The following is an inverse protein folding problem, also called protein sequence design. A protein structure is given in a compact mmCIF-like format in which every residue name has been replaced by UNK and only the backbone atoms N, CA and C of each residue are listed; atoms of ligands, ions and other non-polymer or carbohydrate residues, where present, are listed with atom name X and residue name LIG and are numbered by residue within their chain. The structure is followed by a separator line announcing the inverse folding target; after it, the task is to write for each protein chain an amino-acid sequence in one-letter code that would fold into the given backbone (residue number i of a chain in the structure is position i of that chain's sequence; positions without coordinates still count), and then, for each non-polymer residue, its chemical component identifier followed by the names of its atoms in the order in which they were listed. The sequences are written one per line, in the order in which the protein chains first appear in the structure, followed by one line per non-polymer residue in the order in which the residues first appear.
data_IF_192014113265
#
_entry.id   IF_192014113265
#
_cell.length_a   1.000
_cell.length_b   1.000
_cell.length_c   1.000
_cell.angle_alpha   90.00
_cell.angle_beta   90.00
_cell.angle_gamma   90.00
#
_symmetry.space_group_name_H-M   'P 1'
#
loop_
_entity.id
_entity.type
_entity.pdbx_description
1 polymer ?
#
# COMPACT_ATOMS: atom_id res chain seq x y z
N UNK A 1 6.59 -12.34 17.98
CA UNK A 1 6.33 -12.36 16.65
C UNK A 1 7.12 -11.11 15.96
N UNK A 2 7.63 -10.82 15.44
CA UNK A 2 8.92 -10.31 15.11
C UNK A 2 8.53 -9.87 13.50
N UNK A 3 7.60 -8.62 13.51
CA UNK A 3 6.82 -8.53 11.78
C UNK A 3 6.09 -6.91 11.99
N UNK A 4 6.23 -6.46 10.95
CA UNK A 4 5.50 -5.26 10.76
C UNK A 4 4.00 -5.43 10.02
N UNK A 5 2.88 -5.07 9.95
CA UNK A 5 1.83 -5.08 9.46
C UNK A 5 1.43 -3.87 8.91
N UNK A 6 1.57 -3.57 7.73
CA UNK A 6 1.65 -1.79 6.93
C UNK A 6 0.05 -2.08 6.33
N UNK A 7 -0.87 -1.50 6.97
CA UNK A 7 -2.71 -1.12 6.66
C UNK A 7 -2.87 0.10 5.92
N UNK A 8 -3.14 0.26 4.61
CA UNK A 8 -3.51 1.27 3.74
C UNK A 8 -5.27 1.19 3.50
N UNK A 9 -5.90 2.31 4.03
CA UNK A 9 -7.18 2.22 3.50
C UNK A 9 -7.31 3.40 2.57
N UNK A 10 -8.11 2.97 1.52
CA UNK A 10 -7.62 4.28 0.46
C UNK A 10 -9.73 4.73 -0.19
N UNK A 11 -9.50 5.81 -0.20
CA UNK A 11 -11.14 6.02 -0.77
C UNK A 11 -10.14 7.05 -2.20
N UNK A 12 -10.82 6.73 -3.16
CA UNK A 12 -10.79 7.25 -4.61
C UNK A 12 -11.82 8.23 -4.74
N UNK A 13 -11.50 8.79 -5.56
CA UNK A 13 -11.92 10.51 -5.90
C UNK A 13 -13.19 9.99 -6.96
N UNK A 14 -14.69 10.72 -6.64
CA UNK A 14 -15.79 9.60 -7.39
C UNK A 14 -16.04 9.25 -8.77
N UNK A 15 -15.27 10.54 -9.65
CA UNK A 15 -14.91 10.76 -11.00
C UNK A 15 -14.03 9.47 -11.56
N UNK A 16 -12.98 8.83 -11.14
CA UNK A 16 -12.24 8.10 -11.51
C UNK A 16 -12.33 6.66 -11.96
N UNK A 17 -12.13 6.26 -12.89
CA UNK A 17 -12.43 5.48 -13.51
C UNK A 17 -12.02 3.64 -13.07
N UNK A 18 -12.72 2.76 -13.20
CA UNK A 18 -12.70 1.43 -12.64
C UNK A 18 -11.08 1.06 -12.87
N UNK A 19 -10.66 1.26 -14.31
CA UNK A 19 -9.86 0.89 -14.85
C UNK A 19 -8.46 1.27 -14.33
N UNK A 20 -8.95 3.16 -13.99
CA UNK A 20 -7.46 3.83 -13.08
C UNK A 20 -7.16 2.89 -11.70
N UNK A 21 -8.17 2.50 -11.15
CA UNK A 21 -8.13 1.76 -9.97
C UNK A 21 -7.66 0.73 -9.72
N UNK A 22 -7.99 -0.22 -10.93
CA UNK A 22 -7.27 -1.74 -11.48
C UNK A 22 -5.59 -1.21 -11.07
N UNK A 23 -5.69 -0.85 -12.15
CA UNK A 23 -3.78 -0.57 -12.42
C UNK A 23 -3.30 0.12 -11.15
N UNK A 24 -3.80 1.26 -10.44
CA UNK A 24 -3.15 1.55 -8.97
C UNK A 24 -3.16 0.36 -8.58
N UNK A 25 -4.11 -0.57 -7.99
CA UNK A 25 -3.78 -1.92 -7.67
C UNK A 25 -2.64 -2.33 -7.55
N UNK A 26 -2.84 -2.86 -8.91
CA UNK A 26 -1.45 -3.77 -10.19
C UNK A 26 -0.26 -3.17 -9.65
N UNK A 27 -0.41 -1.80 -9.63
CA UNK A 27 0.91 -0.72 -9.18
C UNK A 27 1.31 -1.12 -8.53
N UNK A 28 0.89 -1.60 -7.09
CA UNK A 28 0.53 -1.65 -5.69
C UNK A 28 1.26 -3.08 -5.39
N UNK A 29 0.56 -3.85 -6.40
CA UNK A 29 0.77 -5.39 -6.15
C UNK A 29 2.63 -5.72 -6.39
N UNK A 30 2.83 -4.40 -7.62
CA UNK A 30 3.95 -4.93 -8.54
C UNK A 30 5.42 -4.68 -7.12
N UNK A 31 5.42 -3.66 -6.24
CA UNK A 31 5.93 -2.79 -5.20
C UNK A 31 7.24 -4.43 -4.74
N UNK A 32 6.08 -5.36 -4.41
CA UNK A 32 6.73 -6.37 -3.46
C UNK A 32 8.06 -7.00 -4.39
N UNK A 33 7.93 -7.10 -5.99
CA UNK A 33 9.39 -7.32 -6.63
C UNK A 33 10.12 -5.59 -6.85
N UNK A 34 9.68 -4.78 -6.77
CA UNK A 34 10.34 -2.89 -7.12
C UNK A 34 11.07 -2.04 -6.37
N UNK A 35 10.14 -2.68 -5.10
CA UNK A 35 10.89 -2.30 -3.85
C UNK A 35 12.06 -3.24 -2.71
N UNK A 36 13.24 -2.40 -3.49
CA UNK A 36 14.73 -3.45 -3.09
C UNK A 36 15.49 -2.40 -2.24
N UNK A 37 16.04 -3.41 -1.25
CA UNK A 37 16.91 -2.68 -0.19
C UNK A 37 18.17 -1.87 -1.05
N UNK A 38 18.82 -0.73 -0.88
CA UNK A 38 19.68 -0.45 -1.89
C UNK A 38 21.14 -0.56 -2.31
N UNK A 39 21.44 -1.61 -1.10
CA UNK A 39 22.84 -2.24 -1.19
C UNK A 39 22.56 -3.63 -2.15
N UNK A 40 22.10 -4.68 -1.93
CA UNK A 40 21.69 -5.73 -2.37
C UNK A 40 21.28 -5.62 -3.24
N UNK A 41 20.33 -5.01 -3.55
CA UNK A 41 19.35 -4.86 -4.33
C UNK A 41 18.11 -6.51 -4.51
N UNK A 42 18.10 -6.63 -3.40
CA UNK A 42 17.07 -7.29 -2.59
C UNK A 42 15.70 -7.08 -2.29
N UNK A 43 14.61 -7.67 -2.94
CA UNK A 43 13.13 -7.56 -2.21
C UNK A 43 13.13 -7.80 -1.08
N UNK A 44 12.63 -6.70 -0.31
CA UNK A 44 12.52 -7.11 1.34
C UNK A 44 10.59 -7.03 1.76
N UNK A 45 10.29 -6.71 1.32
CA UNK A 45 8.28 -6.79 1.35
C UNK A 45 8.04 -8.37 1.16
N UNK A 46 7.85 -8.60 2.24
CA UNK A 46 7.28 -10.31 2.61
C UNK A 46 6.33 -10.97 1.48
N UNK A 47 5.42 -9.73 1.84
CA UNK A 47 3.73 -10.08 1.08
C UNK A 47 3.32 -8.78 0.82
N UNK A 48 1.89 -8.63 -0.24
CA UNK A 48 1.35 -7.46 -0.53
C UNK A 48 -0.05 -7.68 -0.23
N UNK A 49 -0.89 -7.48 -0.13
CA UNK A 49 -2.40 -7.85 -0.79
C UNK A 49 -2.96 -6.49 -0.41
N UNK A 50 -3.88 -6.21 -2.19
CA UNK A 50 -4.32 -5.01 -1.98
C UNK A 50 -5.51 -5.27 -2.72
N UNK A 51 -6.88 -4.74 -2.64
CA UNK A 51 -8.26 -5.20 -3.06
C UNK A 51 -9.16 -4.04 -2.89
N UNK A 52 -10.12 -4.60 -3.37
CA UNK A 52 -11.53 -3.53 -2.86
C UNK A 52 -11.90 -4.28 -1.86
N UNK A 53 -12.74 -3.15 -1.21
CA UNK A 53 -14.03 -4.12 -0.13
C UNK A 53 -15.06 -4.81 0.18
N UNK A 54 -15.24 -5.50 0.52
CA UNK A 54 -16.51 -6.64 0.45
C UNK A 54 -17.25 -6.52 1.97
N UNK A 55 -17.06 -6.01 2.73
CA UNK A 55 -17.44 -6.38 3.87
C UNK A 55 -19.09 -6.43 3.94
N UNK A 56 -19.04 -6.61 4.81
CA UNK A 56 -21.05 -6.10 4.91
C UNK A 56 -21.28 -5.62 5.91
N UNK A 57 -20.64 -5.20 7.10
CA UNK A 57 -20.70 -4.57 7.96
C UNK A 57 -21.53 -3.17 7.79
N UNK A 58 -20.86 -2.61 7.17
CA UNK A 58 -21.56 -1.18 6.41
C UNK A 58 -20.23 0.07 7.54
N UNK A 59 -19.59 -0.68 7.66
CA UNK A 59 -18.68 0.23 9.10
C UNK A 59 -17.42 1.02 8.13
N UNK A 60 -16.98 0.75 6.67
CA UNK A 60 -15.94 0.81 5.57
C UNK A 60 -15.50 2.70 5.86
N UNK A 61 -16.61 3.84 6.63
CA UNK A 61 -16.27 4.71 6.60
C UNK A 61 -16.47 5.84 5.52
N UNK A 62 -16.69 5.19 4.25
CA UNK A 62 -16.04 5.52 2.91
C UNK A 62 -15.16 5.17 2.17
N UNK A 63 -14.05 4.28 3.05
CA UNK A 63 -13.06 3.83 2.17
C UNK A 63 -13.92 2.64 1.56
N UNK A 64 -13.05 2.24 -0.03
CA UNK A 64 -13.51 1.21 -0.41
C UNK A 64 -12.13 0.12 -1.24
N UNK A 65 -11.11 0.28 -1.00
CA UNK A 65 -10.23 -0.31 -0.83
C UNK A 65 -8.80 -0.23 0.18
N UNK A 66 -8.34 -1.82 0.38
CA UNK A 66 -7.06 -1.70 1.26
C UNK A 66 -6.34 -2.07 0.69
N UNK A 67 -4.67 -1.52 1.13
CA UNK A 67 -3.46 -2.61 1.22
C UNK A 67 -2.69 -3.08 2.59
N UNK A 68 -2.37 -4.11 2.56
CA UNK A 68 -1.91 -4.68 3.13
C UNK A 68 -0.67 -5.19 2.76
N UNK A 69 0.95 -4.89 3.76
CA UNK A 69 2.33 -5.03 3.07
C UNK A 69 2.58 -5.75 4.82
N UNK A 70 3.37 -6.51 5.02
CA UNK A 70 4.20 -7.19 5.48
C UNK A 70 5.65 -7.16 5.40
N UNK A 71 6.13 -6.44 6.58
CA UNK A 71 8.01 -6.32 6.61
C UNK A 71 8.35 -7.11 7.87
N UNK A 72 9.50 -7.59 7.84
CA UNK A 72 10.34 -7.95 8.73
C UNK A 72 10.93 -7.61 10.12
N UNK A 73 10.76 -6.18 9.76
CA UNK A 73 10.71 -5.51 10.77
C UNK A 73 10.71 -3.81 10.36
N UNK A 74 11.10 -3.07 11.58
CA UNK A 74 10.82 -1.56 11.66
C UNK A 74 11.36 -0.94 10.55
N UNK A 75 12.70 -1.31 10.25
CA UNK A 75 13.69 -0.54 9.21
C UNK A 75 13.08 -0.44 8.25
N UNK A 76 12.99 -2.04 7.58
CA UNK A 76 12.47 -2.02 6.24
C UNK A 76 10.91 -1.03 5.86
N UNK A 77 9.88 -0.83 7.02
CA UNK A 77 9.13 -0.18 6.74
C UNK A 77 9.41 1.14 6.92
N UNK A 78 10.08 1.65 7.33
CA UNK A 78 10.40 2.74 7.51
C UNK A 78 11.20 3.42 6.36
N UNK A 79 12.49 2.77 5.66
CA UNK A 79 12.76 2.65 4.43
C UNK A 79 11.49 2.93 3.38
N UNK A 80 10.93 1.57 3.59
CA UNK A 80 9.66 1.92 2.46
C UNK A 80 9.49 3.32 2.50
N UNK A 81 8.22 3.74 3.53
CA UNK A 81 7.66 4.88 3.93
C UNK A 81 8.21 6.17 3.30
N UNK A 82 9.69 5.96 3.46
CA UNK A 82 10.43 7.59 3.31
C UNK A 82 11.69 7.24 2.42
N UNK A 83 12.02 6.62 1.94
CA UNK A 83 12.84 6.43 1.08
C UNK A 83 12.94 5.75 0.16
N UNK A 84 12.42 4.48 -0.62
CA UNK A 84 12.15 3.61 -1.56
C UNK A 84 11.65 4.83 -2.39
N UNK A 85 12.68 4.50 -3.95
CA UNK A 85 12.22 5.69 -4.96
C UNK A 85 10.58 4.68 -5.20
N UNK A 86 10.43 3.50 -5.39
CA UNK A 86 9.42 2.77 -6.35
C UNK A 86 8.31 3.13 -5.46
N UNK A 87 8.05 3.27 -4.06
CA UNK A 87 6.90 3.51 -3.48
C UNK A 87 6.74 5.21 -3.64
N UNK A 88 8.13 6.10 -3.22
CA UNK A 88 7.42 7.38 -3.69
C UNK A 88 6.93 7.65 -4.75
N UNK A 89 7.59 6.98 -5.66
CA UNK A 89 6.66 7.45 -7.11
C UNK A 89 5.08 6.87 -7.09
N UNK A 90 5.05 5.52 -6.63
CA UNK A 90 3.76 5.37 -6.19
C UNK A 90 2.79 6.14 -5.45
N UNK A 91 3.13 6.55 -4.45
CA UNK A 91 2.79 7.76 -3.93
C UNK A 91 2.31 9.11 -4.50
N UNK A 92 3.36 9.68 -5.09
CA UNK A 92 2.98 10.70 -6.33
C UNK A 92 2.13 10.65 -7.51
N UNK A 93 2.10 9.73 -7.76
CA UNK A 93 0.74 9.15 -8.97
C UNK A 93 -0.15 8.56 -8.01
N UNK A 94 -0.55 8.20 -7.03
CA UNK A 94 -1.89 8.08 -6.59
C UNK A 94 -2.55 8.72 -5.41
N UNK A 95 -1.73 9.66 -4.69
CA UNK A 95 -2.23 10.77 -4.29
C UNK A 95 -2.90 11.98 -4.74
N UNK A 96 -3.12 12.28 -6.19
CA UNK A 96 -3.65 13.17 -6.91
C UNK A 96 -5.37 12.32 -7.40
N UNK A 97 -5.27 10.83 -6.93
CA UNK A 97 -6.75 10.08 -7.33
C UNK A 97 -7.48 9.68 -6.24
N UNK A 98 -7.19 9.92 -5.09
CA UNK A 98 -7.72 9.90 -3.44
C UNK A 98 -8.81 11.18 -2.90
N UNK A 99 -9.36 10.71 -2.70
CA UNK A 99 -10.29 11.95 -1.51
C UNK A 99 -10.32 11.33 -0.30
N UNK A 100 -9.68 10.15 0.17
CA UNK A 100 -8.99 10.17 1.75
C UNK A 100 -8.58 8.79 1.47
N UNK A 101 -7.03 8.76 2.44
CA UNK A 101 -6.38 7.63 3.38
C UNK A 101 -5.76 7.81 4.69
N UNK A 102 -5.57 6.62 5.58
CA UNK A 102 -5.34 6.30 5.90
C UNK A 102 -4.81 5.05 6.34
N UNK A 103 -3.81 5.01 7.43
CA UNK A 103 -2.49 4.26 7.27
C UNK A 103 -2.13 3.65 8.77
N UNK A 104 -2.35 2.62 9.24
CA UNK A 104 -1.98 2.02 10.37
C UNK A 104 -0.76 0.64 10.48
N UNK A 105 0.06 1.08 11.04
CA UNK A 105 1.21 0.07 11.28
C UNK A 105 1.34 -0.46 12.48
N UNK A 106 0.97 -2.43 12.59
CA UNK A 106 1.23 -2.90 14.06
C UNK A 106 2.05 -4.02 13.71
N UNK A 107 2.93 -4.29 15.42
CA UNK A 107 3.49 -5.36 15.13
C UNK A 107 2.76 -6.60 14.91
N UNK A 108 3.31 -7.51 14.12
CA UNK A 108 2.82 -9.11 13.70
C UNK A 108 3.53 -10.24 14.21
#
# INVERSE_FOLDING_TARGET
MTGIAHVVHLRFKPDISNDKITQAMDDVKSLKAKCVLPDSRHPYIKSITAGKDNSVEGLQNGFTHMIIIFFENVEHRDYYAKSDPAHLALVAGLSPVLNGLQVLDIEA
#
